data_IF_866001185696
#
_entry.id   IF_866001185696
#
_cell.length_a   1.000
_cell.length_b   1.000
_cell.length_c   1.000
_cell.angle_alpha   90.00
_cell.angle_beta   90.00
_cell.angle_gamma   90.00
#
_symmetry.space_group_name_H-M   'P 1'
#
loop_
_entity.id
_entity.type
_entity.pdbx_description
1 polymer ?
#
# COMPACT_ATOMS: atom_id res chain seq x y z
N UNK A 1 -33.21 -33.89 -7.24
CA UNK A 1 -31.98 -33.53 -6.02
C UNK A 1 -31.72 -32.15 -6.03
N UNK A 2 -32.29 -31.28 -5.28
CA UNK A 2 -31.71 -30.03 -5.55
C UNK A 2 -30.65 -29.91 -4.25
N UNK A 3 -29.17 -29.63 -4.81
CA UNK A 3 -28.01 -29.53 -4.12
C UNK A 3 -28.13 -28.09 -3.40
N UNK A 4 -28.45 -28.41 -1.97
CA UNK A 4 -28.56 -27.18 -1.26
C UNK A 4 -27.07 -26.58 -1.32
N UNK A 5 -27.27 -24.89 -1.82
CA UNK A 5 -25.79 -23.83 -1.40
C UNK A 5 -26.45 -23.46 0.24
N UNK A 6 -24.93 -24.05 0.46
CA UNK A 6 -24.49 -23.95 2.05
C UNK A 6 -24.19 -22.55 1.75
N UNK A 7 -25.18 -21.45 2.14
CA UNK A 7 -24.79 -20.14 2.53
C UNK A 7 -23.93 -19.73 4.02
N UNK A 8 -22.90 -20.43 3.47
CA UNK A 8 -21.86 -20.21 5.02
C UNK A 8 -21.97 -18.97 4.78
N UNK A 9 -22.59 -17.77 5.88
CA UNK A 9 -21.98 -15.91 5.53
C UNK A 9 -20.83 -16.43 6.15
N UNK A 10 -19.75 -16.28 5.56
CA UNK A 10 -18.52 -15.98 5.33
C UNK A 10 -18.18 -14.83 6.64
N UNK A 11 -18.57 -14.35 7.63
CA UNK A 11 -18.36 -13.50 8.48
C UNK A 11 -16.51 -13.09 8.86
N UNK A 12 -15.86 -12.26 8.06
CA UNK A 12 -14.33 -12.43 7.97
C UNK A 12 -13.84 -11.83 9.12
N UNK A 13 -14.60 -11.41 9.97
CA UNK A 13 -14.45 -10.77 11.26
C UNK A 13 -14.04 -12.00 12.41
N UNK A 14 -14.92 -12.93 12.01
CA UNK A 14 -14.94 -14.03 12.94
C UNK A 14 -13.32 -15.21 12.97
N UNK A 15 -13.04 -14.93 11.21
CA UNK A 15 -12.30 -16.05 10.85
C UNK A 15 -10.80 -15.74 11.69
N UNK A 16 -10.13 -14.63 11.61
CA UNK A 16 -9.14 -13.78 12.75
C UNK A 16 -9.09 -14.24 13.96
N UNK A 17 -9.91 -13.64 14.65
CA UNK A 17 -9.93 -13.66 16.02
C UNK A 17 -9.57 -15.22 16.53
N UNK A 18 -10.45 -15.91 15.79
CA UNK A 18 -10.25 -17.39 16.13
C UNK A 18 -9.25 -18.05 15.36
N UNK A 19 -8.30 -17.32 14.89
CA UNK A 19 -6.69 -17.36 14.41
C UNK A 19 -5.64 -16.87 15.39
N UNK A 20 -6.57 -16.09 16.37
CA UNK A 20 -5.15 -15.15 17.74
C UNK A 20 -5.08 -13.47 17.32
N UNK A 21 -5.54 -13.29 16.25
CA UNK A 21 -5.69 -11.80 15.94
C UNK A 21 -7.02 -11.16 16.02
N UNK A 22 -7.33 -10.75 17.04
CA UNK A 22 -9.01 -10.13 17.46
C UNK A 22 -8.79 -9.08 16.88
N UNK A 23 -7.78 -8.07 16.96
CA UNK A 23 -7.66 -6.90 16.33
C UNK A 23 -7.51 -6.36 15.01
N UNK A 24 -6.75 -7.89 14.32
CA UNK A 24 -7.27 -7.66 12.59
C UNK A 24 -8.44 -7.48 11.93
N UNK A 25 -8.31 -7.91 10.97
CA UNK A 25 -9.57 -7.69 10.12
C UNK A 25 -9.18 -7.50 8.41
N UNK A 26 -10.19 -8.52 7.36
CA UNK A 26 -10.13 -8.70 6.15
C UNK A 26 -11.32 -9.14 6.08
N UNK A 27 -11.62 -7.61 5.11
CA UNK A 27 -12.99 -7.55 4.82
C UNK A 27 -13.92 -6.98 3.81
N UNK A 28 -14.81 -6.97 3.43
CA UNK A 28 -15.42 -6.24 1.85
C UNK A 28 -14.89 -6.46 0.69
N UNK A 29 -14.09 -7.42 0.65
CA UNK A 29 -13.91 -8.26 -0.78
C UNK A 29 -15.00 -8.86 -1.31
N UNK A 30 -14.89 -9.02 -2.79
CA UNK A 30 -14.05 -8.22 -3.73
C UNK A 30 -13.77 -6.91 -3.58
N UNK A 31 -14.74 -6.05 -3.34
CA UNK A 31 -15.21 -4.72 -4.27
C UNK A 31 -14.52 -3.49 -3.54
N UNK A 32 -14.87 -3.78 -2.50
CA UNK A 32 -14.35 -2.72 -1.22
C UNK A 32 -13.31 -2.96 -0.20
N UNK A 33 -12.40 -4.01 -0.54
CA UNK A 33 -11.81 -4.37 0.70
C UNK A 33 -11.07 -3.71 1.46
N UNK A 34 -10.91 -4.04 2.45
CA UNK A 34 -10.21 -3.59 3.80
C UNK A 34 -9.17 -4.67 4.61
N UNK A 35 -8.34 -4.58 4.60
CA UNK A 35 -7.37 -5.18 5.40
C UNK A 35 -6.65 -4.58 6.40
N UNK A 36 -6.37 -4.77 7.62
CA UNK A 36 -5.73 -4.42 9.06
C UNK A 36 -5.45 -4.98 9.48
N UNK A 37 -4.08 -5.04 10.20
CA UNK A 37 -3.31 -5.71 10.87
C UNK A 37 -2.74 -4.91 12.28
N UNK A 38 -3.25 -5.71 13.42
CA UNK A 38 -3.54 -4.80 14.77
C UNK A 38 -2.60 -5.44 15.79
N UNK A 39 -2.28 -6.91 15.35
CA UNK A 39 -2.08 -7.56 16.29
C UNK A 39 -0.56 -7.81 16.80
N UNK A 40 -0.20 -8.94 17.22
CA UNK A 40 0.84 -9.17 17.84
C UNK A 40 1.97 -9.18 16.42
N UNK A 41 3.47 -8.91 16.51
CA UNK A 41 4.10 -8.87 15.49
C UNK A 41 4.51 -10.38 14.95
N UNK A 42 4.41 -11.03 15.86
CA UNK A 42 4.99 -12.36 15.67
C UNK A 42 3.75 -13.25 14.73
N UNK A 43 2.56 -12.57 14.48
CA UNK A 43 1.62 -13.36 13.85
C UNK A 43 1.16 -12.34 12.52
N UNK A 44 2.63 -11.41 12.14
CA UNK A 44 2.37 -10.99 10.57
C UNK A 44 2.57 -12.02 9.62
N UNK A 45 2.84 -13.25 9.78
CA UNK A 45 3.20 -14.36 8.59
C UNK A 45 1.53 -15.36 8.62
N UNK A 46 1.42 -15.13 9.34
CA UNK A 46 -0.48 -15.84 9.79
C UNK A 46 -1.18 -14.74 9.17
N UNK A 47 -1.28 -13.21 9.34
CA UNK A 47 -1.81 -12.66 8.43
C UNK A 47 -1.75 -12.97 7.02
N UNK A 48 -0.81 -12.67 6.57
CA UNK A 48 -0.18 -12.64 5.36
C UNK A 48 -0.92 -13.92 4.32
N UNK A 49 -0.74 -15.31 5.19
CA UNK A 49 -1.26 -16.47 5.14
C UNK A 49 -2.85 -15.91 4.92
N UNK A 50 -4.04 -15.68 5.57
CA UNK A 50 -5.41 -15.24 5.36
C UNK A 50 -5.85 -14.22 4.72
N UNK A 51 -4.92 -13.46 4.02
CA UNK A 51 -4.77 -12.27 3.16
C UNK A 51 -4.76 -13.40 1.71
N UNK A 52 -4.24 -14.06 1.90
CA UNK A 52 -3.82 -14.94 0.71
C UNK A 52 -4.70 -15.68 0.30
N UNK A 53 -5.24 -16.54 1.35
CA UNK A 53 -6.94 -17.58 1.14
C UNK A 53 -7.93 -17.03 0.55
N UNK A 54 -8.20 -15.86 1.23
CA UNK A 54 -9.33 -14.63 1.00
C UNK A 54 -9.19 -14.48 -0.24
N UNK A 55 -8.01 -14.62 -0.62
CA UNK A 55 -8.09 -13.76 -2.31
C UNK A 55 -8.23 -14.80 -3.13
N UNK A 56 -7.71 -16.30 -2.89
CA UNK A 56 -7.60 -17.48 -3.43
C UNK A 56 -9.25 -17.95 -4.45
N UNK A 57 -10.33 -17.16 -3.49
CA UNK A 57 -11.86 -17.25 -3.93
C UNK A 57 -11.95 -16.33 -4.96
N UNK A 58 -11.09 -15.61 -5.90
CA UNK A 58 -11.36 -14.62 -6.89
C UNK A 58 -10.08 -14.83 -7.89
N UNK A 59 -10.51 -14.52 -9.10
CA UNK A 59 -9.59 -14.70 -10.39
C UNK A 59 -7.95 -13.60 -9.81
N UNK A 60 -7.17 -13.44 -10.84
CA UNK A 60 -6.39 -12.79 -10.53
C UNK A 60 -6.86 -11.45 -10.96
N UNK A 61 -6.37 -10.18 -10.44
CA UNK A 61 -7.29 -8.60 -10.83
C UNK A 61 -8.88 -8.47 -10.62
N UNK A 62 -9.56 -9.87 -9.81
CA UNK A 62 -11.09 -9.82 -9.24
C UNK A 62 -10.93 -9.20 -7.76
N UNK A 63 -10.21 -8.95 -7.16
CA UNK A 63 -9.99 -8.33 -5.94
C UNK A 63 -9.73 -6.79 -5.65
N UNK A 64 -10.25 -6.09 -5.20
CA UNK A 64 -9.51 -4.47 -4.64
C UNK A 64 -9.97 -4.60 -3.34
N UNK A 65 -8.44 -4.01 -2.44
CA UNK A 65 -8.42 -3.34 -1.35
C UNK A 65 -8.59 -1.54 -1.39
N UNK A 66 -9.50 -0.72 -1.10
CA UNK A 66 -9.58 0.34 -0.26
C UNK A 66 -8.32 1.08 0.51
N UNK A 67 -8.07 -0.22 1.57
CA UNK A 67 -7.42 0.22 2.58
C UNK A 67 -6.69 -0.81 3.03
N UNK A 68 -4.87 -1.12 2.86
CA UNK A 68 -4.22 -1.95 3.60
C UNK A 68 -3.67 -1.11 4.64
N UNK A 69 -3.92 -1.17 5.64
CA UNK A 69 -3.39 -0.80 7.07
C UNK A 69 -2.35 -1.69 7.85
N UNK A 70 -0.90 -1.85 7.93
CA UNK A 70 -0.38 -2.67 8.39
C UNK A 70 0.52 -1.09 9.79
N UNK A 71 -0.07 -0.48 9.49
CA UNK A 71 0.93 0.96 10.45
C UNK A 71 1.00 0.24 12.09
N UNK A 72 1.76 1.17 12.59
CA UNK A 72 1.94 1.04 14.45
C UNK A 72 1.97 -0.60 15.08
N UNK A 73 2.49 -1.48 13.86
CA UNK A 73 3.34 -3.17 14.40
C UNK A 73 4.53 -3.26 13.35
N UNK A 74 5.31 -3.68 14.46
CA UNK A 74 6.20 -3.99 13.69
C UNK A 74 6.58 -5.27 12.61
N UNK A 75 6.79 -4.78 11.60
CA UNK A 75 7.02 -6.21 10.42
C UNK A 75 8.38 -6.64 9.89
N UNK A 76 8.59 -8.25 9.80
CA UNK A 76 9.82 -8.61 9.22
C UNK A 76 9.91 -8.05 7.79
N UNK A 77 11.26 -8.18 7.44
CA UNK A 77 11.39 -8.03 6.17
C UNK A 77 10.65 -9.09 5.04
N UNK A 78 10.79 -10.65 5.70
CA UNK A 78 10.13 -11.31 5.41
C UNK A 78 8.67 -11.19 5.43
N UNK A 79 7.85 -10.84 6.32
CA UNK A 79 6.20 -10.47 6.06
C UNK A 79 6.18 -9.83 5.14
N UNK A 80 6.80 -8.64 4.86
CA UNK A 80 6.79 -6.82 4.09
C UNK A 80 7.05 -8.10 2.53
N UNK A 81 7.88 -8.77 2.38
CA UNK A 81 8.33 -9.41 1.16
C UNK A 81 6.57 -10.46 0.66
N UNK A 82 6.46 -11.49 1.99
CA UNK A 82 5.47 -12.09 1.68
C UNK A 82 4.18 -11.41 1.32
N UNK A 83 3.92 -10.29 1.66
CA UNK A 83 2.07 -9.48 1.62
C UNK A 83 2.61 -8.68 0.13
N UNK A 84 3.46 -8.26 -0.25
CA UNK A 84 3.45 -7.79 -1.65
C UNK A 84 3.74 -8.34 -2.53
N UNK A 85 4.40 -9.71 -2.10
CA UNK A 85 4.33 -10.82 -3.09
C UNK A 85 2.87 -11.35 -3.50
N UNK A 86 1.88 -11.31 -2.62
CA UNK A 86 0.95 -11.86 -2.54
C UNK A 86 -0.04 -10.67 -3.78
N UNK A 87 0.02 -9.85 -2.92
CA UNK A 87 -0.16 -8.33 -3.66
C UNK A 87 -0.40 -8.42 -5.31
N UNK A 88 1.27 -8.70 -5.81
CA UNK A 88 1.35 -8.81 -6.80
C UNK A 88 1.01 -10.20 -7.50
N UNK A 89 0.84 -11.12 -7.03
CA UNK A 89 0.30 -12.10 -7.79
C UNK A 89 -1.09 -12.45 -8.33
N UNK A 90 -1.09 -11.26 -7.18
CA UNK A 90 -3.02 -11.61 -7.46
C UNK A 90 -3.47 -10.23 -8.06
N UNK A 91 -2.43 -9.58 -8.63
CA UNK A 91 -2.80 -8.20 -9.30
C UNK A 91 -3.88 -7.20 -8.45
N UNK A 92 -3.50 -7.32 -7.52
CA UNK A 92 -4.99 -6.76 -6.38
C UNK A 92 -4.71 -5.30 -6.58
N UNK A 93 -5.66 -4.36 -6.59
CA UNK A 93 -5.33 -2.74 -6.60
C UNK A 93 -5.56 -2.71 -5.23
N UNK A 94 -4.66 -1.80 -4.50
CA UNK A 94 -4.63 -0.88 -3.36
C UNK A 94 -4.88 0.49 -3.16
N UNK A 95 -5.91 1.14 -3.43
CA UNK A 95 -5.89 2.51 -3.22
C UNK A 95 -5.33 3.17 -2.10
N UNK A 96 -5.06 2.96 -1.33
CA UNK A 96 -4.57 3.38 0.21
C UNK A 96 -3.72 2.20 0.93
N UNK A 97 -2.55 2.53 0.77
CA UNK A 97 -1.64 1.97 1.95
C UNK A 97 -1.21 2.56 2.90
N UNK A 98 -1.38 2.24 4.46
CA UNK A 98 -0.71 2.70 5.42
C UNK A 98 0.23 1.50 6.28
N UNK A 99 1.70 2.16 6.35
CA UNK A 99 2.54 1.32 6.73
C UNK A 99 3.55 2.39 7.53
N UNK A 100 3.04 3.02 8.49
CA UNK A 100 3.22 3.76 9.23
C UNK A 100 4.07 3.54 10.39
N UNK A 101 5.27 3.80 11.12
CA UNK A 101 5.59 3.10 12.27
C UNK A 101 5.32 1.53 12.60
N UNK A 102 6.05 1.09 11.44
CA UNK A 102 6.52 -0.21 10.79
C UNK A 102 7.92 -0.74 10.99
N UNK A 103 8.91 -0.09 10.97
CA UNK A 103 10.39 -0.35 11.24
C UNK A 103 10.64 -1.05 10.00
N UNK A 104 9.98 -0.66 8.33
CA UNK A 104 9.96 -0.75 6.88
C UNK A 104 11.85 -0.16 7.06
N UNK A 105 12.29 -0.92 5.65
CA UNK A 105 13.87 -0.07 5.54
C UNK A 105 13.85 -0.27 4.05
N UNK A 106 14.82 0.27 3.34
CA UNK A 106 14.96 0.01 1.89
C UNK A 106 14.47 -0.88 1.33
N UNK A 107 15.09 -2.20 1.87
CA UNK A 107 14.50 -3.90 1.24
C UNK A 107 12.88 -4.01 1.29
N UNK A 108 12.47 -3.34 2.34
CA UNK A 108 11.37 -3.35 2.24
C UNK A 108 10.51 -2.41 0.98
N UNK A 109 11.15 -1.04 0.88
CA UNK A 109 10.82 -0.54 -0.30
C UNK A 109 11.19 -1.10 -2.16
N UNK A 110 12.11 -2.00 -1.66
CA UNK A 110 12.29 -3.01 -3.11
C UNK A 110 11.04 -4.20 -2.99
N UNK A 111 10.67 -4.80 -2.03
CA UNK A 111 9.81 -5.59 -2.21
C UNK A 111 8.58 -4.85 -2.70
N UNK A 112 8.33 -3.75 -2.33
CA UNK A 112 6.98 -2.39 -2.56
C UNK A 112 7.14 -2.08 -4.26
N UNK A 113 8.72 -1.88 -4.59
CA UNK A 113 8.23 -1.44 -5.67
C UNK A 113 8.16 -2.50 -6.85
N UNK A 114 8.60 -3.46 -6.70
CA UNK A 114 8.53 -5.13 -6.94
C UNK A 114 7.19 -5.15 -7.41
N UNK A 115 6.35 -4.74 -6.50
CA UNK A 115 4.73 -5.11 -6.36
C UNK A 115 5.00 -4.44 -7.90
N UNK A 116 4.66 -2.56 -7.38
CA UNK A 116 4.69 -1.47 -8.33
C UNK A 116 4.85 -1.77 -9.76
N UNK A 117 5.60 -2.34 -9.95
CA UNK A 117 6.41 -2.89 -11.17
C UNK A 117 4.92 -3.91 -12.26
N UNK A 118 5.14 -4.81 -11.10
CA UNK A 118 3.49 -5.88 -11.53
C UNK A 118 2.57 -5.62 -11.66
N UNK A 119 2.05 -4.24 -11.30
CA UNK A 119 0.21 -3.75 -11.68
C UNK A 119 0.28 -3.37 -12.46
N UNK A 120 -1.20 -3.21 -13.05
CA UNK A 120 -1.83 -2.63 -13.90
C UNK A 120 -1.41 -0.71 -14.08
N UNK A 121 -1.03 -0.37 -14.57
CA UNK A 121 -0.55 0.95 -14.18
C UNK A 121 -2.12 2.27 -13.59
N UNK A 122 -2.90 1.48 -14.52
CA UNK A 122 -4.51 2.47 -13.66
C UNK A 122 -4.69 1.58 -12.24
N UNK A 123 -4.02 0.97 -11.50
CA UNK A 123 -4.00 0.35 -10.83
C UNK A 123 -3.53 1.09 -9.67
N UNK A 124 -2.04 1.87 -9.95
CA UNK A 124 -1.54 2.54 -9.00
C UNK A 124 -2.07 3.35 -7.81
N UNK A 125 -1.76 3.29 -6.17
CA UNK A 125 -1.89 3.47 -5.61
C UNK A 125 -2.61 5.43 -5.58
N UNK A 126 -3.26 5.39 -4.62
CA UNK A 126 -3.74 6.73 -4.57
C UNK A 126 -2.91 7.51 -3.22
N UNK A 127 -2.75 6.78 -2.24
CA UNK A 127 -1.58 7.32 -1.02
C UNK A 127 -1.12 6.24 -0.62
N UNK A 128 -0.09 6.46 -0.20
CA UNK A 128 1.00 5.56 0.60
C UNK A 128 1.37 6.42 1.44
N UNK A 129 1.66 5.98 3.04
CA UNK A 129 2.30 6.52 3.84
C UNK A 129 2.63 5.48 4.63
N UNK A 130 3.97 5.98 4.73
CA UNK A 130 5.37 5.18 5.52
C UNK A 130 6.04 6.29 6.42
N UNK A 131 5.40 7.29 7.16
CA UNK A 131 6.04 7.68 7.82
C UNK A 131 7.01 6.61 9.27
N UNK A 132 7.74 7.57 9.75
CA UNK A 132 8.05 6.61 10.89
C UNK A 132 8.66 5.42 10.99
N UNK A 133 9.64 5.01 9.40
CA UNK A 133 10.30 4.24 9.39
C UNK A 133 11.86 4.03 9.44
N UNK A 134 12.42 3.59 8.85
CA UNK A 134 14.43 3.47 8.36
C UNK A 134 14.07 3.71 7.05
N UNK A 135 13.00 4.25 6.15
CA UNK A 135 13.50 4.57 4.69
C UNK A 135 15.10 5.92 4.15
N UNK A 136 15.49 5.19 3.90
CA UNK A 136 16.94 6.39 3.68
C UNK A 136 16.61 7.23 1.77
N UNK A 137 17.12 8.21 1.57
CA UNK A 137 17.12 8.75 0.30
C UNK A 137 17.12 7.68 -0.95
N UNK A 138 17.80 6.35 -0.56
CA UNK A 138 18.28 5.73 -1.74
C UNK A 138 17.02 4.97 -1.77
N UNK A 139 16.68 4.60 -0.40
CA UNK A 139 15.34 3.29 -0.57
C UNK A 139 13.79 4.37 -1.08
N UNK A 140 13.82 5.47 -0.80
CA UNK A 140 12.88 6.34 -1.14
C UNK A 140 12.79 6.46 -3.20
N UNK A 141 14.42 6.94 -3.53
CA UNK A 141 14.59 6.82 -4.86
C UNK A 141 14.11 5.39 -5.46
N UNK A 142 14.22 4.52 -5.24
CA UNK A 142 13.61 3.63 -5.62
C UNK A 142 12.09 3.48 -5.95
N UNK A 143 11.67 3.60 -5.04
CA UNK A 143 9.94 3.38 -5.22
C UNK A 143 9.63 4.79 -5.80
N UNK A 144 9.79 6.08 -5.52
CA UNK A 144 9.67 6.95 -6.97
C UNK A 144 9.92 6.60 -8.18
N UNK A 145 10.53 6.15 -8.25
CA UNK A 145 11.05 5.49 -10.02
C UNK A 145 10.03 4.16 -10.42
N UNK A 146 9.63 3.44 -9.26
CA UNK A 146 8.48 2.56 -9.63
C UNK A 146 7.02 3.26 -9.74
N UNK A 147 7.10 4.32 -9.34
CA UNK A 147 5.52 5.05 -9.15
C UNK A 147 6.10 5.95 -10.68
N UNK A 148 6.80 6.53 -10.36
CA UNK A 148 6.71 7.17 -12.07
C UNK A 148 6.77 6.35 -13.01
N UNK A 149 7.69 5.50 -13.14
CA UNK A 149 7.62 4.11 -14.17
C UNK A 149 5.93 3.78 -14.92
N UNK A 150 4.88 3.45 -13.37
CA UNK A 150 3.31 3.34 -13.93
C UNK A 150 3.05 4.58 -14.11
N UNK A 151 3.09 5.53 -13.49
CA UNK A 151 2.19 7.22 -14.16
C UNK A 151 2.66 7.35 -15.34
N UNK A 152 3.90 6.98 -16.00
CA UNK A 152 4.10 7.38 -17.32
C UNK A 152 3.06 6.63 -18.65
N UNK A 153 3.02 5.71 -18.10
CA UNK A 153 1.85 4.99 -18.74
C UNK A 153 0.57 5.00 -18.87
N UNK A 154 -0.18 5.71 -17.76
CA UNK A 154 -1.38 6.65 -17.72
C UNK A 154 -1.86 7.60 -18.94
N UNK A 155 -2.83 7.76 -19.36
CA UNK A 155 -3.25 8.49 -20.47
C UNK A 155 -4.45 9.18 -20.09
N UNK A 156 -4.01 10.47 -19.91
CA UNK A 156 -4.49 11.17 -18.98
C UNK A 156 -4.81 12.22 -18.30
N UNK A 157 -5.02 13.36 -17.91
CA UNK A 157 -4.81 13.67 -16.23
C UNK A 157 -5.09 12.86 -14.50
N UNK A 158 -4.12 12.29 -14.05
CA UNK A 158 -4.27 11.58 -12.97
C UNK A 158 -3.85 12.51 -11.88
N UNK A 159 -4.77 11.87 -10.22
CA UNK A 159 -4.09 12.43 -9.48
C UNK A 159 -2.81 12.12 -9.13
N UNK A 160 -1.66 13.47 -8.43
CA UNK A 160 -0.28 12.17 -8.14
C UNK A 160 -0.77 11.52 -6.57
N UNK A 161 0.39 10.45 -6.35
CA UNK A 161 0.60 9.25 -5.77
C UNK A 161 0.63 10.45 -4.25
N UNK A 162 -0.25 10.53 -3.41
CA UNK A 162 -0.22 10.98 -2.22
C UNK A 162 0.92 10.24 -1.29
N UNK A 163 2.38 10.13 -1.02
CA UNK A 163 3.34 10.01 -0.62
C UNK A 163 3.80 10.62 0.70
N UNK A 164 3.57 9.86 2.08
CA UNK A 164 4.02 10.64 3.47
C UNK A 164 5.11 9.67 3.61
N UNK A 165 6.68 10.51 4.03
CA UNK A 165 7.50 9.73 4.30
C UNK A 165 8.03 10.27 5.71
N UNK A 166 7.63 11.40 6.46
CA UNK A 166 8.36 11.95 7.42
C UNK A 166 8.50 11.06 8.81
N UNK A 167 9.53 11.42 9.68
CA UNK A 167 10.37 10.98 10.77
C UNK A 167 10.70 9.46 10.14
N UNK A 168 11.62 9.67 8.54
CA UNK A 168 12.61 8.90 8.23
C UNK A 168 13.57 9.42 8.01
N UNK A 169 14.66 8.59 7.93
CA UNK A 169 16.11 9.36 7.55
C UNK A 169 15.68 9.88 5.88
N UNK A 170 15.39 10.72 5.30
CA UNK A 170 15.13 11.33 4.14
C UNK A 170 15.27 12.94 4.56
N UNK A 171 16.35 13.02 4.10
CA UNK A 171 16.81 14.70 4.22
C UNK A 171 15.92 15.06 2.70
N UNK A 172 15.65 16.88 3.68
CA UNK A 172 14.82 17.76 2.57
C UNK A 172 15.28 17.94 1.22
N UNK A 173 16.70 17.54 0.83
CA UNK A 173 17.15 18.49 -0.22
C UNK A 173 17.00 17.48 -1.32
N UNK A 174 16.35 16.09 -0.70
CA UNK A 174 16.13 14.72 -2.13
C UNK A 174 14.84 14.90 -2.26
N UNK A 175 14.12 15.00 -1.14
CA UNK A 175 12.90 15.87 -1.64
C UNK A 175 12.44 17.06 -2.45
N UNK A 176 13.46 18.15 -1.97
CA UNK A 176 13.31 19.39 -2.74
C UNK A 176 13.65 19.24 -4.25
N UNK A 177 14.99 18.52 -4.36
CA UNK A 177 15.30 18.14 -5.43
C UNK A 177 13.95 17.25 -6.67
N UNK A 178 13.32 16.66 -5.57
CA UNK A 178 11.71 16.12 -6.60
C UNK A 178 11.39 17.05 -7.80
N UNK A 179 10.98 17.71 -6.34
CA UNK A 179 9.88 19.14 -6.81
C UNK A 179 10.84 20.27 -7.26
N UNK A 180 11.93 20.70 -7.66
CA UNK A 180 12.62 21.19 -8.36
C UNK A 180 13.00 20.98 -9.85
N UNK A 181 13.11 19.28 -9.85
CA UNK A 181 13.46 18.36 -11.21
C UNK A 181 11.30 18.56 -12.04
N UNK A 182 10.56 18.80 -11.31
CA UNK A 182 9.26 18.55 -11.77
C UNK A 182 8.59 17.25 -11.76
N UNK A 183 9.19 16.59 -10.39
CA UNK A 183 9.23 15.00 -10.39
C UNK A 183 7.94 14.92 -9.34
N UNK A 184 7.74 15.69 -8.87
CA UNK A 184 6.75 15.94 -7.38
C UNK A 184 6.14 17.44 -7.56
N UNK A 185 5.37 17.24 -5.88
CA UNK A 185 4.91 18.82 -5.55
C UNK A 185 4.94 18.58 -4.42
N UNK A 186 4.79 19.75 -3.55
CA UNK A 186 4.30 19.88 -2.32
C UNK A 186 2.82 20.49 -2.18
N UNK A 187 2.18 19.73 -1.21
CA UNK A 187 0.77 19.63 -1.04
C UNK A 187 0.49 19.89 0.40
N UNK A 188 -0.29 20.97 0.86
CA UNK A 188 -0.99 21.38 2.14
C UNK A 188 -1.71 20.19 3.11
N UNK A 189 -2.75 18.85 1.73
CA UNK A 189 -3.17 17.59 1.89
C UNK A 189 -3.42 16.90 0.87
N UNK A 190 -3.75 15.93 1.36
CA UNK A 190 -3.93 15.09 0.19
C UNK A 190 -5.17 15.20 -0.74
N UNK A 191 -5.59 16.12 0.14
CA UNK A 191 -7.10 16.67 -1.15
C UNK A 191 -6.55 18.30 -1.47
N UNK A 192 -5.59 18.98 -1.47
CA UNK A 192 -5.31 20.19 -1.92
C UNK A 192 -5.09 20.49 -2.97
N UNK A 193 -5.46 21.78 -3.33
CA UNK A 193 -5.59 22.14 -5.14
C UNK A 193 -4.37 21.92 -6.03
N UNK A 194 -3.00 22.05 -4.95
CA UNK A 194 -1.52 21.57 -5.55
C UNK A 194 -1.74 20.46 -5.85
N UNK A 195 -1.88 19.42 -5.59
CA UNK A 195 -1.72 18.18 -5.90
C UNK A 195 -3.04 17.94 -6.68
N UNK A 196 -4.40 18.18 -7.06
CA UNK A 196 -5.22 17.95 -8.20
C UNK A 196 -4.75 18.81 -9.33
N UNK A 197 -4.12 19.81 -9.47
CA UNK A 197 -4.08 20.91 -10.37
C UNK A 197 -2.24 20.44 -10.97
N UNK A 198 -1.80 19.71 -10.42
CA UNK A 198 -0.49 19.34 -10.99
C UNK A 198 -0.44 17.89 -11.92
N UNK A 199 0.72 18.25 -12.90
CA UNK A 199 0.70 16.92 -13.60
C UNK A 199 2.33 16.12 -13.33
N UNK A 200 2.22 16.37 -12.02
CA UNK A 200 3.46 15.56 -11.63
C UNK A 200 2.98 14.29 -11.31
N UNK A 201 3.94 13.39 -11.39
CA UNK A 201 3.78 11.49 -10.80
C UNK A 201 3.12 11.37 -8.84
N UNK A 202 4.24 11.93 -8.07
CA UNK A 202 3.77 12.53 -6.68
C UNK A 202 3.62 13.66 -6.31
N UNK A 203 3.08 13.68 -4.90
CA UNK A 203 3.08 14.96 -4.10
C UNK A 203 3.18 14.18 -2.59
N UNK A 204 4.20 15.25 -1.82
CA UNK A 204 4.49 15.37 -0.88
C UNK A 204 3.69 16.35 0.21
N UNK A 205 3.52 16.03 1.50
CA UNK A 205 3.09 16.95 2.73
C UNK A 205 4.09 18.11 2.19
N UNK A 206 2.99 19.72 2.79
CA UNK A 206 3.73 20.86 3.01
C UNK A 206 5.02 21.21 3.63
N UNK A 207 4.76 20.58 5.06
CA UNK A 207 5.47 20.62 5.96
C UNK A 207 6.93 20.38 5.70
N UNK A 208 7.35 19.90 4.62
CA UNK A 208 8.62 19.81 4.11
C UNK A 208 8.82 21.32 3.19
N UNK A 209 8.42 21.99 3.14
CA UNK A 209 8.15 23.36 2.14
C UNK A 209 8.34 24.47 2.85
#
# INVERSE_FOLDING_TARGET
MAVARQSSSFDPHHALAADGMPRSSIRGLPTRGEAAFKDEASKTGQFCEKVRQMLAAYPNGGAVFNQVDISKVHWSASSVDFLFRILAEKSVKVDRLRAFECGLDDGSLQSMAAWLKNMPAMNLPSEIHLSHNRITPSGLAVLVEAIENRWAQLFGKRLPVWLRVEGNPVDDFSLCGLVASGRAVFATSCNAPERWNSCVPLAFPSFWA
#
